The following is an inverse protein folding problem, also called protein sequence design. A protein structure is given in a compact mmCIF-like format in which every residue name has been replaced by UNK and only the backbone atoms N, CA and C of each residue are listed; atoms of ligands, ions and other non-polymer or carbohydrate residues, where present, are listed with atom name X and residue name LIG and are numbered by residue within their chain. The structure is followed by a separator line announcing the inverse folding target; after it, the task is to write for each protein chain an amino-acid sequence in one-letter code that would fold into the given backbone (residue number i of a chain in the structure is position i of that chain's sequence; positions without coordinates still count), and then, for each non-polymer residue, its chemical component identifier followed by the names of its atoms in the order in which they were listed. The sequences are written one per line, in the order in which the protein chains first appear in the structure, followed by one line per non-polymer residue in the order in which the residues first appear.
data_IF_409695106242
#
_entry.id   IF_409695106242
#
_cell.length_a   1.000
_cell.length_b   1.000
_cell.length_c   1.000
_cell.angle_alpha   90.00
_cell.angle_beta   90.00
_cell.angle_gamma   90.00
#
_symmetry.space_group_name_H-M   'P 1'
#
loop_
_entity.id
_entity.type
_entity.pdbx_description
1 polymer ?
#
# COMPACT_ATOMS: atom_id res chain seq x y z
N UNK A 1 10.85 -4.27 -7.05
CA UNK A 1 11.70 -4.90 -5.83
C UNK A 1 10.58 -4.92 -4.64
N UNK A 2 10.46 -5.63 -4.25
CA UNK A 2 9.31 -6.58 -3.05
C UNK A 2 10.39 -6.49 -1.76
N UNK A 3 10.20 -5.76 -0.87
CA UNK A 3 11.13 -6.17 0.35
C UNK A 3 10.05 -7.13 1.30
N UNK A 4 10.37 -8.17 1.89
CA UNK A 4 9.62 -9.31 2.81
C UNK A 4 10.82 -9.14 3.98
N UNK A 5 10.14 -9.57 5.41
CA UNK A 5 10.44 -9.87 6.49
C UNK A 5 10.13 -11.54 6.53
N UNK A 6 11.12 -12.14 6.94
CA UNK A 6 10.63 -13.46 6.87
C UNK A 6 11.14 -14.08 8.03
N UNK A 7 10.25 -14.53 8.83
CA UNK A 7 10.84 -15.30 10.16
C UNK A 7 10.81 -17.15 9.85
N UNK A 8 11.38 -17.96 10.47
CA UNK A 8 12.29 -18.94 9.89
C UNK A 8 12.43 -19.58 10.94
N UNK A 9 12.30 -20.68 11.27
CA UNK A 9 13.23 -21.82 12.48
C UNK A 9 14.27 -22.52 11.43
N UNK A 10 14.92 -23.14 12.88
CA UNK A 10 16.36 -24.11 12.14
C UNK A 10 16.66 -24.70 12.98
N UNK A 11 17.62 -25.82 13.15
CA UNK A 11 17.70 -26.57 13.84
C UNK A 11 19.58 -26.10 14.52
N UNK A 12 19.87 -25.71 15.26
CA UNK A 12 20.94 -25.40 16.09
C UNK A 12 21.99 -26.61 16.44
N UNK A 13 22.99 -26.50 17.44
CA UNK A 13 23.56 -27.31 17.51
C UNK A 13 23.30 -28.29 19.20
N UNK A 14 22.36 -26.72 19.52
CA UNK A 14 22.00 -26.98 21.08
C UNK A 14 20.67 -27.05 20.85
N UNK A 15 19.59 -27.54 19.73
CA UNK A 15 18.39 -28.00 19.42
C UNK A 15 18.13 -26.83 19.09
N UNK A 16 17.08 -26.06 18.95
CA UNK A 16 15.94 -25.40 17.85
C UNK A 16 15.85 -23.87 17.87
N UNK A 17 16.09 -22.96 17.13
CA UNK A 17 16.29 -21.72 17.04
C UNK A 17 15.37 -21.05 15.96
N UNK A 18 14.81 -19.97 15.99
CA UNK A 18 14.12 -18.85 15.79
C UNK A 18 14.98 -17.89 14.83
N UNK A 19 15.12 -17.18 13.46
CA UNK A 19 15.73 -16.07 13.31
C UNK A 19 15.04 -15.73 12.59
N UNK A 20 15.18 -14.14 11.61
CA UNK A 20 14.40 -13.31 10.39
C UNK A 20 15.46 -12.91 9.28
N UNK A 21 14.92 -12.87 8.73
CA UNK A 21 16.24 -11.92 7.40
C UNK A 21 14.82 -11.11 6.65
N UNK A 22 16.06 -10.46 6.21
CA UNK A 22 15.44 -9.07 5.08
C UNK A 22 15.38 -9.74 3.81
N UNK A 23 14.63 -10.50 2.83
CA UNK A 23 13.96 -10.99 1.52
C UNK A 23 13.94 -9.84 0.59
N UNK A 24 14.71 -9.59 -0.53
CA UNK A 24 14.38 -8.99 -2.11
C UNK A 24 14.20 -9.37 -2.82
N UNK A 25 12.69 -9.50 -3.20
CA UNK A 25 12.52 -9.86 -4.46
C UNK A 25 11.72 -9.70 -5.45
N UNK A 26 12.53 -9.77 -6.65
CA UNK A 26 11.96 -9.07 -7.35
C UNK A 26 10.25 -9.08 -8.58
N UNK A 27 9.90 -10.45 -8.02
CA UNK A 27 8.39 -11.13 -7.76
C UNK A 27 7.71 -10.65 -6.20
N UNK A 28 6.69 -11.24 -6.43
CA UNK A 28 5.75 -10.60 -5.41
C UNK A 28 5.63 -12.22 -4.73
N UNK A 29 5.79 -12.91 -3.39
CA UNK A 29 5.28 -14.00 -2.90
C UNK A 29 3.61 -13.43 -2.66
N UNK A 30 3.29 -14.95 -3.30
CA UNK A 30 1.85 -15.04 -3.10
C UNK A 30 1.57 -16.11 -2.59
N UNK A 31 2.31 -16.76 -2.29
CA UNK A 31 2.21 -18.67 -1.41
C UNK A 31 3.36 -18.95 -0.99
N UNK A 32 3.15 -19.83 -0.13
CA UNK A 32 4.29 -20.19 0.70
C UNK A 32 5.60 -21.17 -0.18
N UNK A 33 4.85 -21.67 -1.55
CA UNK A 33 5.63 -22.35 -2.50
C UNK A 33 6.56 -21.22 -3.21
N UNK A 34 6.43 -19.91 -3.08
CA UNK A 34 7.46 -19.21 -3.63
C UNK A 34 8.64 -18.52 -3.12
N UNK A 35 8.51 -18.75 -1.64
CA UNK A 35 9.27 -18.76 -0.85
C UNK A 35 10.46 -19.96 -0.50
N UNK A 36 9.91 -21.10 -2.03
CA UNK A 36 11.13 -22.11 -2.07
C UNK A 36 12.79 -21.71 -2.14
N UNK A 37 12.97 -20.33 -2.89
CA UNK A 37 14.27 -19.60 -2.95
C UNK A 37 15.48 -19.13 -1.99
N UNK A 38 13.73 -18.82 -0.64
CA UNK A 38 14.47 -18.44 0.09
C UNK A 38 15.03 -19.25 1.24
N UNK A 39 14.33 -20.45 1.44
CA UNK A 39 14.88 -21.58 2.30
C UNK A 39 15.72 -22.40 1.10
N UNK A 40 15.99 -21.99 -0.07
CA UNK A 40 17.41 -22.59 -0.88
C UNK A 40 18.86 -21.73 -0.66
N UNK A 41 18.51 -20.43 -0.18
CA UNK A 41 19.69 -19.54 0.39
C UNK A 41 19.77 -19.95 1.66
N UNK A 42 19.26 -20.01 2.52
CA UNK A 42 19.21 -20.45 3.94
C UNK A 42 20.08 -21.75 3.90
N UNK A 43 19.34 -22.90 3.25
CA UNK A 43 20.17 -23.80 3.29
C UNK A 43 21.75 -23.88 2.64
N UNK A 44 21.88 -22.90 1.68
CA UNK A 44 23.16 -22.49 0.63
C UNK A 44 24.13 -21.83 2.14
N UNK A 45 23.62 -21.26 3.31
CA UNK A 45 24.39 -20.59 4.28
C UNK A 45 24.65 -21.10 5.65
N UNK A 46 24.18 -22.55 5.36
CA UNK A 46 24.18 -23.71 6.14
C UNK A 46 23.22 -23.77 7.27
N UNK A 47 22.23 -23.35 7.23
CA UNK A 47 21.06 -23.57 8.01
C UNK A 47 20.12 -24.70 7.81
N UNK A 48 20.21 -25.45 9.12
CA UNK A 48 19.70 -26.89 8.55
C UNK A 48 18.42 -27.03 9.36
N UNK A 49 17.97 -27.79 8.45
CA UNK A 49 15.95 -28.15 8.95
C UNK A 49 15.12 -26.77 8.61
N UNK A 50 15.74 -26.10 7.74
CA UNK A 50 14.94 -24.20 7.67
C UNK A 50 13.19 -24.82 7.71
N UNK A 51 12.54 -24.46 8.81
CA UNK A 51 10.90 -24.24 8.36
C UNK A 51 10.53 -22.71 8.08
N UNK A 52 9.71 -22.26 7.22
CA UNK A 52 9.28 -20.61 7.08
C UNK A 52 8.21 -20.89 7.94
N UNK A 53 8.38 -19.52 9.08
CA UNK A 53 7.12 -19.75 10.17
C UNK A 53 5.73 -18.80 9.74
N UNK A 54 6.35 -17.26 9.09
CA UNK A 54 5.84 -16.34 8.23
C UNK A 54 6.47 -15.37 7.66
N UNK A 55 6.26 -14.92 6.81
CA UNK A 55 6.61 -13.96 5.77
C UNK A 55 5.52 -12.22 5.51
N UNK A 56 6.32 -11.17 5.93
CA UNK A 56 5.21 -10.22 5.26
C UNK A 56 5.96 -9.22 4.73
N UNK A 57 5.10 -8.39 3.41
CA UNK A 57 5.75 -7.31 2.66
C UNK A 57 6.00 -6.37 3.92
N UNK A 58 7.42 -5.30 3.58
CA UNK A 58 7.62 -4.23 4.11
C UNK A 58 6.29 -3.65 3.46
N UNK A 59 5.76 -2.57 4.31
CA UNK A 59 4.81 -1.66 3.68
C UNK A 59 5.49 -0.68 2.86
N UNK A 60 5.54 -0.47 1.19
CA UNK A 60 5.75 0.76 0.39
C UNK A 60 5.76 2.13 1.70
N UNK A 61 7.27 2.86 2.16
CA UNK A 61 7.13 3.95 2.91
C UNK A 61 5.94 4.83 1.62
N UNK A 62 4.85 5.29 2.10
CA UNK A 62 4.25 5.93 1.05
C UNK A 62 5.07 6.93 1.04
N UNK A 63 5.31 7.51 -0.61
CA UNK A 63 6.03 8.48 -1.09
C UNK A 63 5.07 9.55 -0.82
N UNK A 64 5.53 10.66 0.79
CA UNK A 64 5.05 11.46 1.11
C UNK A 64 5.02 12.43 0.13
N UNK A 65 4.41 12.54 -1.30
CA UNK A 65 4.73 13.46 -2.16
C UNK A 65 3.50 13.67 -2.79
N UNK A 66 2.34 14.01 -2.67
CA UNK A 66 1.44 14.94 -2.76
C UNK A 66 1.67 16.43 -1.80
N UNK A 67 2.77 16.62 -2.08
CA UNK A 67 3.23 18.41 -1.68
C UNK A 67 1.96 18.90 -2.10
N UNK A 68 1.12 19.81 -1.01
CA UNK A 68 0.51 20.76 -1.04
C UNK A 68 -0.35 21.16 -2.24
N UNK A 69 -1.51 20.80 -1.76
CA UNK A 69 -2.79 21.29 -2.66
C UNK A 69 -2.96 22.48 -2.26
N UNK A 70 -2.35 23.45 -3.25
CA UNK A 70 -2.46 24.81 -3.10
C UNK A 70 -4.33 25.13 -3.14
N UNK A 71 -5.08 25.78 -2.12
CA UNK A 71 -6.53 25.77 -2.40
C UNK A 71 -6.52 27.55 -3.70
N UNK A 72 -6.76 27.12 -4.57
CA UNK A 72 -6.99 28.00 -5.55
C UNK A 72 -8.49 28.71 -5.13
N UNK A 73 -8.06 30.21 -4.47
CA UNK A 73 -9.16 31.30 -3.95
C UNK A 73 -10.72 31.42 -4.79
N UNK A 74 -10.63 31.24 -5.90
CA UNK A 74 -10.97 31.92 -6.87
C UNK A 74 -12.31 31.37 -7.85
N UNK A 75 -13.06 30.16 -6.87
CA UNK A 75 -14.11 29.71 -7.43
C UNK A 75 -15.45 30.17 -6.97
N UNK A 76 -15.44 31.09 -5.73
CA UNK A 76 -16.65 31.48 -5.81
C UNK A 76 -17.28 32.86 -6.25
N UNK A 77 -16.95 33.39 -7.29
CA UNK A 77 -18.09 34.54 -7.54
C UNK A 77 -18.27 33.85 -9.40
N UNK A 78 -19.01 33.26 -9.87
CA UNK A 78 -20.08 33.72 -10.93
C UNK A 78 -21.14 32.99 -10.81
N UNK A 79 -22.22 32.81 -9.78
CA UNK A 79 -23.39 32.50 -10.39
C UNK A 79 -24.65 32.78 -9.47
N UNK A 80 -24.89 33.88 -9.86
CA UNK A 80 -26.41 34.27 -9.74
C UNK A 80 -26.82 35.46 -11.19
N UNK A 81 -27.99 35.16 -11.40
CA UNK A 81 -29.11 35.71 -10.57
C UNK A 81 -30.15 34.38 -11.04
N UNK A 82 -31.24 34.15 -10.10
CA UNK A 82 -32.36 33.66 -9.68
C UNK A 82 -33.64 34.30 -10.57
N UNK A 83 -34.07 33.03 -11.67
CA UNK A 83 -35.39 34.00 -12.28
C UNK A 83 -36.42 33.44 -11.25
N UNK A 84 -36.65 34.17 -10.82
CA UNK A 84 -38.74 33.96 -10.04
C UNK A 84 -39.62 34.88 -11.01
N UNK A 85 -40.61 33.86 -11.06
CA UNK A 85 -41.66 34.55 -12.21
C UNK A 85 -42.78 35.35 -11.23
N UNK A 86 -42.86 36.50 -12.12
CA UNK A 86 -43.89 37.68 -11.67
C UNK A 86 -45.39 36.78 -12.31
N UNK A 87 -46.49 36.71 -12.11
CA UNK A 87 -47.60 37.02 -13.13
C UNK A 87 -47.97 38.60 -12.13
N UNK A 88 -48.19 39.36 -13.03
CA UNK A 88 -49.50 39.91 -12.77
C UNK A 88 -49.99 41.15 -14.31
N UNK A 89 -51.25 40.65 -14.90
CA UNK A 89 -51.44 41.63 -16.10
C UNK A 89 -52.58 42.25 -16.09
N UNK A 90 -52.53 44.25 -15.52
CA UNK A 90 -53.80 44.81 -14.99
C UNK A 90 -53.22 46.20 -16.19
N UNK A 91 -54.27 46.07 -17.57
CA UNK A 91 -54.68 47.47 -18.32
C UNK A 91 -53.68 47.62 -19.19
N UNK A 92 -54.07 47.69 -20.24
CA UNK A 92 -53.89 48.02 -21.90
C UNK A 92 -55.54 48.76 -22.16
N UNK A 93 -55.28 49.61 -22.29
CA UNK A 93 -56.53 50.91 -22.90
C UNK A 93 -56.83 50.08 -24.34
N UNK A 94 -58.58 50.62 -24.25
CA UNK A 94 -58.83 51.19 -25.41
C UNK A 94 -59.70 52.27 -25.23
#
# INVERSE_FOLDING_TARGET
MHRYYVSFSYQAPSGFAVASVDVTARQRFATVNDLAPVTADLTGRGYRNVTILAFSLYANPTRDNDTHRNPNPNRDTRRAPHTSPRPNPRGRRS
#
